data_IF_361217451472
#
_entry.id   IF_361217451472
#
_cell.length_a   1.000
_cell.length_b   1.000
_cell.length_c   1.000
_cell.angle_alpha   90.00
_cell.angle_beta   90.00
_cell.angle_gamma   90.00
#
_symmetry.space_group_name_H-M   'P 1'
#
loop_
_entity.id
_entity.type
_entity.pdbx_description
1 polymer ?
#
# COMPACT_ATOMS: atom_id res chain seq x y z
N UNK A 1 -38.00 -1.58 -2.84
CA UNK A 1 -37.58 -0.76 -1.51
C UNK A 1 -36.37 -1.37 -1.30
N UNK A 2 -35.50 0.23 -1.65
CA UNK A 2 -34.00 0.29 -1.79
C UNK A 2 -33.61 -0.09 -0.80
N UNK A 3 -33.24 -1.20 -0.22
CA UNK A 3 -32.58 -1.19 0.99
C UNK A 3 -31.04 -0.21 1.22
N UNK A 4 -30.96 0.98 2.01
CA UNK A 4 -30.10 1.85 1.55
C UNK A 4 -28.87 0.85 2.70
N UNK A 5 -27.71 0.35 2.48
CA UNK A 5 -26.39 -0.31 3.11
C UNK A 5 -26.61 0.89 3.94
N UNK A 6 -26.70 1.32 5.09
CA UNK A 6 -25.90 2.65 5.70
C UNK A 6 -24.81 1.23 6.43
N UNK A 7 -23.51 1.87 6.82
CA UNK A 7 -22.16 1.48 7.11
C UNK A 7 -22.44 0.61 8.32
N UNK A 8 -21.98 -0.18 8.27
CA UNK A 8 -22.21 -1.14 9.80
C UNK A 8 -20.97 0.04 10.69
N UNK A 9 -21.65 0.65 12.22
CA UNK A 9 -20.47 1.93 12.67
C UNK A 9 -19.21 0.56 13.39
N UNK A 10 -19.14 -0.69 12.81
CA UNK A 10 -18.13 -1.48 13.10
C UNK A 10 -17.06 -1.92 12.08
N UNK A 11 -17.22 -1.17 10.72
CA UNK A 11 -16.24 -1.45 10.00
C UNK A 11 -15.15 -0.64 10.19
N UNK A 12 -14.04 -1.05 10.83
CA UNK A 12 -13.07 0.00 11.23
C UNK A 12 -11.90 -0.64 10.43
N UNK A 13 -10.93 0.31 9.90
CA UNK A 13 -9.56 0.05 9.26
C UNK A 13 -8.69 -0.82 9.68
N UNK A 14 -8.99 -1.65 10.54
CA UNK A 14 -7.95 -2.69 10.55
C UNK A 14 -7.33 -4.02 9.35
N UNK A 15 -6.32 -4.43 9.66
CA UNK A 15 -5.57 -5.52 9.27
C UNK A 15 -6.88 -6.84 8.67
N UNK A 16 -6.89 -6.89 10.02
CA UNK A 16 -8.23 -8.00 9.81
C UNK A 16 -9.41 -8.10 8.90
N UNK A 17 -9.96 -6.85 8.92
CA UNK A 17 -11.05 -6.48 7.41
C UNK A 17 -9.86 -6.50 6.14
N UNK A 18 -9.31 -6.14 6.32
CA UNK A 18 -7.91 -5.54 4.82
C UNK A 18 -7.46 -6.51 4.58
N UNK A 19 -7.51 -7.97 5.55
CA UNK A 19 -7.10 -9.33 4.96
C UNK A 19 -7.76 -9.54 4.11
N UNK A 20 -8.98 -10.09 4.29
CA UNK A 20 -10.33 -10.31 4.12
C UNK A 20 -10.62 -9.85 2.75
N UNK A 21 -10.18 -8.12 2.19
CA UNK A 21 -9.93 -7.69 1.18
C UNK A 21 -9.27 -7.78 -0.03
N UNK A 22 -7.72 -8.36 0.44
CA UNK A 22 -6.80 -8.50 0.05
C UNK A 22 -6.81 -9.76 -1.03
N UNK A 23 -7.55 -11.02 0.05
CA UNK A 23 -7.70 -12.13 -0.88
C UNK A 23 -8.74 -11.91 -2.52
N UNK A 24 -9.32 -10.99 -1.97
CA UNK A 24 -10.41 -10.25 -3.70
C UNK A 24 -9.83 -9.70 -4.53
N UNK A 25 -8.31 -9.61 -4.08
CA UNK A 25 -7.66 -8.44 -4.82
C UNK A 25 -7.36 -9.16 -6.42
N UNK A 26 -7.29 -8.39 -7.82
CA UNK A 26 -7.39 -8.41 -9.44
C UNK A 26 -6.55 -7.81 -9.75
N UNK A 27 -6.19 -8.20 -10.76
CA UNK A 27 -5.52 -7.38 -11.94
C UNK A 27 -6.60 -5.98 -12.15
N UNK A 28 -7.52 -6.45 -12.53
CA UNK A 28 -8.47 -4.86 -12.36
C UNK A 28 -9.05 -4.37 -11.05
N UNK A 29 -8.28 -4.64 -9.93
CA UNK A 29 -8.87 -4.17 -8.68
C UNK A 29 -8.43 -2.39 -9.12
N UNK A 30 -7.34 -2.10 -8.90
CA UNK A 30 -6.58 -0.60 -9.38
C UNK A 30 -6.78 -0.42 -10.55
N UNK A 31 -6.91 0.98 -10.39
CA UNK A 31 -7.33 2.40 -9.49
C UNK A 31 -8.47 2.50 -9.24
N UNK A 32 -9.44 1.65 -9.74
CA UNK A 32 -11.05 2.27 -9.73
C UNK A 32 -11.44 1.95 -8.86
N UNK A 33 -11.29 0.03 -8.10
CA UNK A 33 -12.41 -0.32 -6.96
C UNK A 33 -11.23 -0.06 -5.57
N UNK A 34 -9.63 -0.30 -5.57
CA UNK A 34 -9.04 -0.29 -4.51
C UNK A 34 -7.67 0.44 -5.17
N UNK A 35 -7.24 1.14 -3.98
CA UNK A 35 -5.39 1.54 -4.62
C UNK A 35 -4.70 1.69 -3.38
N UNK A 36 -3.77 0.95 -3.15
CA UNK A 36 -2.78 0.76 -1.91
C UNK A 36 -1.68 1.13 -2.01
N UNK A 37 -1.44 1.92 -3.34
CA UNK A 37 0.10 2.75 -3.41
C UNK A 37 -0.01 4.04 -3.92
N UNK A 38 0.09 4.88 -3.29
CA UNK A 38 -0.15 6.52 -3.28
C UNK A 38 0.73 6.90 -2.61
N UNK A 39 1.00 8.34 -2.62
CA UNK A 39 2.07 9.59 -2.32
C UNK A 39 1.15 10.78 -3.02
N UNK A 40 1.79 11.33 -1.78
CA UNK A 40 1.19 12.98 -1.39
C UNK A 40 2.04 13.72 -1.55
N UNK A 41 2.11 15.34 -1.56
CA UNK A 41 3.23 16.18 -0.97
C UNK A 41 3.38 15.83 0.68
N UNK A 42 3.13 14.84 1.39
CA UNK A 42 3.47 15.10 2.68
C UNK A 42 5.22 14.04 2.28
N UNK A 43 4.83 13.24 1.61
CA UNK A 43 6.26 12.90 1.30
C UNK A 43 7.23 13.61 -0.06
N UNK A 44 6.70 12.98 -1.42
CA UNK A 44 7.65 13.39 -2.93
C UNK A 44 7.04 13.22 -3.56
N UNK A 45 5.27 13.12 -3.48
CA UNK A 45 4.04 13.15 -4.33
C UNK A 45 3.55 14.61 -4.19
N UNK A 46 3.03 15.16 -5.53
CA UNK A 46 2.23 16.13 -5.59
C UNK A 46 0.76 16.46 -5.53
N UNK A 47 0.24 15.65 -4.97
CA UNK A 47 -0.80 16.03 -4.68
C UNK A 47 -1.30 16.26 -3.01
N UNK A 48 -1.96 17.18 -3.13
CA UNK A 48 -2.94 17.20 -1.37
C UNK A 48 -3.45 16.29 -1.19
N UNK A 49 -3.11 15.84 0.61
CA UNK A 49 -4.00 14.74 0.37
C UNK A 49 -5.59 14.74 0.61
N UNK A 50 -6.19 15.76 0.71
CA UNK A 50 -7.79 16.56 0.32
C UNK A 50 -8.21 16.02 -1.28
N UNK A 51 -6.88 16.58 -2.02
CA UNK A 51 -7.36 16.55 -3.42
C UNK A 51 -7.29 14.70 -3.43
N UNK A 52 -6.60 13.91 -2.99
CA UNK A 52 -6.79 12.99 -3.61
C UNK A 52 -7.66 11.81 -2.79
N UNK A 53 -7.94 12.33 -1.59
CA UNK A 53 -9.32 11.68 -0.78
C UNK A 53 -10.20 12.11 -1.97
N UNK A 54 -10.63 13.39 -2.38
CA UNK A 54 -11.38 13.70 -3.27
C UNK A 54 -11.92 13.04 -5.07
N UNK A 55 -10.59 12.83 -5.12
CA UNK A 55 -10.63 12.06 -6.08
C UNK A 55 -11.04 10.30 -6.39
N UNK A 56 -10.39 9.88 -5.17
CA UNK A 56 -11.14 8.32 -4.55
C UNK A 56 -12.44 8.67 -4.62
N UNK A 57 -13.20 9.30 -3.98
CA UNK A 57 -14.53 9.77 -4.01
C UNK A 57 -15.16 9.69 -4.75
N UNK A 58 -14.31 10.63 -5.91
CA UNK A 58 -15.00 10.70 -7.49
C UNK A 58 -15.54 9.50 -8.28
N UNK A 59 -13.76 8.60 -8.10
CA UNK A 59 -13.75 7.69 -8.84
C UNK A 59 -14.56 6.45 -8.32
N UNK A 60 -15.14 6.57 -7.39
CA UNK A 60 -15.90 5.64 -6.52
C UNK A 60 -15.10 4.74 -5.86
N UNK A 61 -13.85 4.72 -5.09
CA UNK A 61 -13.25 3.75 -4.72
C UNK A 61 -13.93 2.82 -3.39
N UNK A 62 -13.49 1.78 -3.52
CA UNK A 62 -14.41 1.00 -2.03
C UNK A 62 -13.42 1.12 -1.28
N UNK A 63 -11.69 1.68 -1.01
CA UNK A 63 -11.44 2.01 -0.26
C UNK A 63 -9.30 1.87 -0.85
N UNK A 64 -8.69 2.71 -0.14
CA UNK A 64 -7.47 2.88 -0.21
C UNK A 64 -6.32 2.72 0.38
N UNK A 65 -5.36 3.25 0.62
CA UNK A 65 -4.43 3.17 1.34
C UNK A 65 -3.36 4.26 1.10
N UNK A 66 -3.31 5.68 1.46
CA UNK A 66 -1.91 6.56 1.30
C UNK A 66 -0.64 5.82 1.69
N UNK A 67 0.44 5.69 1.18
CA UNK A 67 1.60 5.39 1.70
C UNK A 67 3.02 6.47 1.32
N UNK A 68 2.63 7.45 2.12
CA UNK A 68 3.76 8.33 2.16
C UNK A 68 5.24 7.87 2.46
N UNK A 69 6.09 8.09 1.83
CA UNK A 69 7.63 7.76 2.22
C UNK A 69 7.94 8.30 4.19
N UNK A 70 8.08 6.94 4.66
CA UNK A 70 8.43 7.27 6.07
C UNK A 70 7.46 8.43 6.86
N UNK A 71 5.83 8.68 6.65
CA UNK A 71 5.64 9.42 7.18
C UNK A 71 4.08 9.50 6.92
N UNK A 72 3.35 9.43 8.40
CA UNK A 72 1.88 9.62 8.34
C UNK A 72 0.69 10.38 7.84
N UNK A 73 1.48 11.96 7.36
CA UNK A 73 0.71 13.17 7.86
C UNK A 73 -0.21 13.01 6.09
N UNK A 74 -0.07 12.76 5.17
CA UNK A 74 -1.74 12.58 4.09
C UNK A 74 -2.22 11.56 4.38
N UNK A 75 -1.73 10.72 5.38
CA UNK A 75 -2.78 9.69 5.89
C UNK A 75 -3.77 10.47 6.67
N UNK A 76 -3.56 11.44 7.63
CA UNK A 76 -3.81 11.80 8.93
C UNK A 76 -4.69 12.98 8.15
N UNK A 77 -4.50 13.58 7.46
CA UNK A 77 -5.10 14.57 6.54
C UNK A 77 -6.14 14.45 5.68
N UNK A 78 -6.33 13.21 5.06
CA UNK A 78 -6.93 12.39 4.15
C UNK A 78 -8.15 11.86 5.37
N UNK A 79 -7.96 11.71 6.39
CA UNK A 79 -9.04 11.05 7.64
C UNK A 79 -9.33 11.78 7.70
N UNK A 80 -9.21 12.99 8.01
CA UNK A 80 -10.30 14.00 8.32
C UNK A 80 -11.24 14.73 7.48
N UNK A 81 -10.99 14.11 6.02
CA UNK A 81 -11.65 14.35 5.04
C UNK A 81 -12.48 13.43 4.44
N UNK A 82 -12.59 12.14 4.84
CA UNK A 82 -13.10 11.21 4.29
C UNK A 82 -14.24 10.81 5.49
N UNK A 83 -14.84 11.52 5.79
CA UNK A 83 -15.63 11.87 7.09
C UNK A 83 -17.06 10.92 7.05
N UNK A 84 -17.72 10.78 5.66
CA UNK A 84 -19.20 10.51 4.82
C UNK A 84 -19.03 9.20 5.09
N UNK A 85 -20.28 8.22 5.41
CA UNK A 85 -21.07 6.80 5.18
C UNK A 85 -20.08 6.21 3.72
N UNK A 86 -20.64 6.72 2.69
CA UNK A 86 -20.36 6.65 1.54
C UNK A 86 -18.82 6.96 0.77
N UNK A 87 -17.96 7.51 1.59
CA UNK A 87 -16.31 7.67 1.07
C UNK A 87 -16.10 6.25 1.10
N UNK A 88 -14.94 6.55 0.52
CA UNK A 88 -13.91 4.97 0.46
C UNK A 88 -13.15 4.71 1.69
N UNK A 89 -13.17 3.51 2.20
CA UNK A 89 -12.35 3.18 3.71
C UNK A 89 -10.89 3.21 3.44
N UNK A 90 -10.41 4.25 4.45
CA UNK A 90 -9.09 4.61 4.47
C UNK A 90 -8.37 3.77 5.31
N UNK A 91 -7.57 3.31 4.86
CA UNK A 91 -6.98 1.96 5.94
C UNK A 91 -5.25 3.34 5.89
N UNK A 92 -4.65 2.84 7.20
CA UNK A 92 -3.28 3.43 7.19
C UNK A 92 -2.71 2.82 6.27
N UNK A 93 -1.34 3.50 5.90
CA UNK A 93 -0.69 2.98 5.11
C UNK A 93 0.81 4.20 5.65
N UNK A 94 1.91 3.37 5.15
CA UNK A 94 3.29 3.80 4.94
C UNK A 94 3.93 3.42 3.77
N UNK A 95 5.31 3.62 3.25
CA UNK A 95 6.34 3.05 2.84
C UNK A 95 7.46 3.52 3.49
N UNK A 96 8.41 2.38 3.41
CA UNK A 96 9.12 2.75 4.30
C UNK A 96 10.65 1.86 3.70
N UNK A 97 11.41 2.94 3.29
CA UNK A 97 12.94 2.44 2.29
C UNK A 97 13.64 1.57 3.48
N UNK A 98 14.28 -0.20 3.07
CA UNK A 98 14.75 -0.72 4.03
C UNK A 98 15.91 -1.33 2.66
N UNK A 99 16.95 -2.11 3.84
CA UNK A 99 17.94 -3.24 3.00
C UNK A 99 17.28 -4.49 3.28
N UNK A 100 17.61 -5.18 2.09
CA UNK A 100 17.46 -6.78 2.06
C UNK A 100 18.72 -7.14 1.40
N UNK A 101 19.48 -8.23 1.72
CA UNK A 101 19.99 -8.69 0.88
C UNK A 101 21.35 -7.79 0.47
N UNK A 102 21.27 -6.74 0.89
CA UNK A 102 22.46 -5.39 0.22
C UNK A 102 22.04 -4.49 -0.92
N UNK A 103 20.32 -5.03 -0.98
CA UNK A 103 19.30 -4.10 -2.27
C UNK A 103 18.54 -3.35 -1.20
N UNK A 104 18.81 -2.19 -1.45
CA UNK A 104 17.29 -0.80 -0.92
C UNK A 104 15.92 -1.33 -1.60
N UNK A 105 15.32 -1.55 -0.81
CA UNK A 105 13.65 -2.34 -1.12
C UNK A 105 13.00 -1.39 -0.64
N UNK A 106 11.49 -1.15 -0.96
CA UNK A 106 10.24 -0.54 0.02
C UNK A 106 9.45 -1.73 0.79
N UNK A 107 9.30 -1.29 1.92
CA UNK A 107 8.25 -2.34 2.54
C UNK A 107 6.93 -0.97 2.97
N UNK A 108 5.72 -1.53 2.07
CA UNK A 108 4.35 -1.30 2.74
C UNK A 108 4.11 -1.57 3.35
N UNK A 109 3.74 -1.20 4.56
CA UNK A 109 2.54 -1.24 6.18
C UNK A 109 1.12 -1.00 5.98
N UNK A 110 0.34 -1.67 6.17
CA UNK A 110 -1.02 -1.62 6.24
C UNK A 110 -1.77 -1.42 7.45
N UNK A 111 -2.84 -1.16 7.79
CA UNK A 111 -3.88 -1.24 8.69
C UNK A 111 -3.59 -1.44 10.17
N UNK A 112 -2.13 -1.27 10.58
CA UNK A 112 -1.36 -1.04 11.48
C UNK A 112 -2.35 0.09 12.65
N UNK A 113 -2.01 0.32 13.87
CA UNK A 113 -2.13 1.37 14.98
C UNK A 113 -1.14 2.24 14.69
N UNK A 114 -1.78 4.11 13.96
CA UNK A 114 -1.07 5.02 13.93
C UNK A 114 -0.54 5.61 14.70
N UNK A 115 -0.66 5.03 16.55
CA UNK A 115 -0.30 5.89 17.59
C UNK A 115 0.41 4.69 18.44
N UNK A 116 0.52 3.76 17.42
CA UNK A 116 1.71 2.69 18.55
C UNK A 116 2.89 3.09 18.22
N UNK A 117 3.95 3.61 18.98
CA UNK A 117 5.05 4.22 19.16
C UNK A 117 6.13 2.98 18.71
N UNK A 118 5.55 1.90 18.13
CA UNK A 118 6.67 1.18 17.56
C UNK A 118 7.43 1.63 15.99
N UNK A 119 6.33 2.09 15.88
CA UNK A 119 6.67 2.81 14.32
C UNK A 119 7.18 3.97 14.26
N UNK A 120 7.28 4.96 15.31
CA UNK A 120 8.05 6.03 15.98
C UNK A 120 9.45 6.17 14.92
N UNK A 121 10.22 5.42 14.91
CA UNK A 121 11.80 5.44 14.15
C UNK A 121 11.75 5.71 12.90
N UNK A 122 10.37 5.20 12.24
CA UNK A 122 10.42 4.86 10.91
C UNK A 122 9.16 6.10 10.14
N UNK A 123 9.01 6.54 11.46
CA UNK A 123 7.75 8.18 10.64
C UNK A 123 8.54 9.20 10.89
N UNK A 124 10.11 9.47 10.53
CA UNK A 124 10.59 10.27 10.95
C UNK A 124 10.62 11.56 9.48
N UNK A 125 9.61 11.73 8.79
CA UNK A 125 9.68 12.14 6.92
C UNK A 125 10.98 11.76 6.55
N UNK A 126 12.14 11.20 6.64
CA UNK A 126 13.37 11.00 6.25
C UNK A 126 13.67 9.20 5.99
N UNK A 127 14.27 8.42 5.25
CA UNK A 127 14.87 7.34 5.09
C UNK A 127 15.77 7.08 6.63
N UNK A 128 16.22 5.62 7.18
CA UNK A 128 16.94 5.52 7.76
C UNK A 128 18.22 4.85 7.02
N UNK A 129 19.40 5.68 6.22
CA UNK A 129 20.49 4.55 5.71
C UNK A 129 20.62 2.93 6.15
N UNK A 130 20.55 1.86 5.21
CA UNK A 130 20.81 0.52 5.57
C UNK A 130 19.66 -0.08 6.68
N UNK A 131 18.53 0.60 7.07
CA UNK A 131 17.82 0.09 7.81
C UNK A 131 17.28 -1.10 7.79
N UNK A 132 17.23 -2.33 8.72
CA UNK A 132 17.31 -4.00 7.61
C UNK A 132 15.77 -4.36 7.56
N UNK A 133 15.57 -4.56 6.10
CA UNK A 133 13.85 -4.95 5.77
C UNK A 133 13.17 -5.69 7.28
N UNK A 134 14.03 -6.58 7.41
CA UNK A 134 13.08 -7.50 8.82
C UNK A 134 12.89 -6.64 10.15
N UNK A 135 13.55 -5.48 10.59
CA UNK A 135 12.86 -4.64 11.52
C UNK A 135 11.74 -3.41 10.71
N UNK A 136 11.84 -3.01 9.63
CA UNK A 136 10.42 -2.39 9.09
C UNK A 136 9.60 -3.53 9.30
N UNK A 137 9.41 -5.17 8.43
CA UNK A 137 8.21 -6.21 8.83
C UNK A 137 7.96 -6.09 10.21
N UNK A 138 9.11 -6.12 10.80
CA UNK A 138 8.47 -6.63 12.53
C UNK A 138 7.96 -5.73 12.99
N UNK A 139 8.02 -3.97 13.31
CA UNK A 139 7.37 -3.26 13.99
C UNK A 139 5.79 -2.87 12.99
N UNK A 140 5.94 -2.94 12.00
CA UNK A 140 4.41 -2.71 10.36
C UNK A 140 3.80 -3.58 11.66
N UNK A 141 4.01 -5.39 12.22
CA UNK A 141 3.36 -6.28 12.46
C UNK A 141 3.13 -6.13 13.82
N UNK A 142 4.19 -5.67 14.82
CA UNK A 142 3.86 -5.19 16.09
C UNK A 142 3.21 -4.65 16.50
N UNK A 143 2.99 -3.36 15.26
CA UNK A 143 1.67 -1.90 15.32
C UNK A 143 -0.03 -2.89 14.95
N UNK A 144 -0.12 -4.26 14.92
CA UNK A 144 -0.92 -4.69 13.96
C UNK A 144 -1.02 -4.76 13.17
N UNK A 145 -0.04 -4.74 12.16
CA UNK A 145 -0.40 -3.93 10.52
C UNK A 145 0.08 -5.57 9.85
N UNK A 146 -0.22 -4.86 8.25
CA UNK A 146 0.77 -5.92 7.28
C UNK A 146 1.69 -5.38 6.60
N UNK A 147 2.96 -6.57 6.29
CA UNK A 147 4.07 -6.07 5.73
C UNK A 147 4.21 -6.41 4.57
N UNK A 148 4.44 -6.08 3.16
CA UNK A 148 4.17 -5.70 1.91
C UNK A 148 5.23 -5.37 1.03
N UNK A 149 6.04 -6.28 0.04
CA UNK A 149 7.03 -6.03 -0.36
C UNK A 149 6.39 -4.85 -1.92
N UNK A 150 6.49 -3.61 -1.90
CA UNK A 150 6.19 -3.05 -3.12
C UNK A 150 7.35 -3.43 -4.04
N UNK A 151 6.44 -3.21 -5.27
CA UNK A 151 7.30 -2.97 -6.87
C UNK A 151 8.40 -4.42 -6.89
N UNK A 152 8.08 -5.42 -6.47
CA UNK A 152 9.33 -6.53 -6.71
C UNK A 152 10.64 -6.21 -7.68
N UNK A 153 10.10 -5.66 -8.85
CA UNK A 153 10.20 -5.65 -10.68
C UNK A 153 11.12 -4.61 -10.70
N UNK A 154 11.22 -3.48 -9.71
CA UNK A 154 11.96 -2.76 -10.13
C UNK A 154 13.31 -1.96 -9.35
N UNK A 155 13.64 -3.52 -8.38
CA UNK A 155 15.07 -3.79 -7.63
C UNK A 155 16.04 -3.50 -8.39
N UNK A 156 17.26 -3.87 -8.07
CA UNK A 156 18.41 -4.40 -9.33
C UNK A 156 18.55 -5.78 -9.10
N UNK A 157 17.84 -6.51 -7.76
CA UNK A 157 18.28 -8.22 -7.80
C UNK A 157 16.82 -8.18 -7.92
N UNK A 158 16.38 -9.43 -8.44
CA UNK A 158 15.43 -10.55 -9.20
C UNK A 158 14.13 -10.58 -8.32
N UNK A 159 13.40 -10.13 -8.44
CA UNK A 159 11.77 -10.40 -7.39
C UNK A 159 12.02 -11.94 -6.86
N UNK A 160 12.55 -13.00 -8.06
CA UNK A 160 12.55 -14.75 -7.38
C UNK A 160 13.36 -14.39 -6.52
N UNK A 161 14.47 -13.66 -6.19
CA UNK A 161 15.43 -13.61 -4.97
C UNK A 161 14.92 -12.71 -3.56
N UNK A 162 14.19 -11.62 -4.07
CA UNK A 162 14.00 -10.99 -3.16
C UNK A 162 12.86 -11.45 -2.12
N UNK A 163 11.63 -12.05 -3.14
CA UNK A 163 10.69 -12.04 -2.41
C UNK A 163 10.75 -13.39 -1.08
N UNK A 164 11.61 -14.85 -1.98
CA UNK A 164 11.55 -15.60 -0.53
C UNK A 164 12.65 -15.13 0.25
N UNK A 165 13.31 -14.14 0.39
CA UNK A 165 14.40 -13.89 1.36
C UNK A 165 13.11 -13.11 2.23
N UNK A 166 12.48 -12.20 1.74
CA UNK A 166 11.42 -11.68 2.48
C UNK A 166 10.25 -12.53 3.16
N UNK A 167 10.03 -13.47 2.66
CA UNK A 167 9.22 -14.57 3.30
C UNK A 167 9.85 -15.17 4.53
N UNK A 168 11.26 -15.64 4.59
CA UNK A 168 12.01 -15.76 5.47
C UNK A 168 12.02 -14.54 6.74
N UNK A 169 11.51 -13.30 6.68
CA UNK A 169 11.46 -12.69 7.66
C UNK A 169 10.04 -12.48 7.92
N UNK A 170 9.48 -13.40 7.54
CA UNK A 170 7.83 -13.05 7.81
C UNK A 170 6.98 -11.99 6.99
N UNK A 171 7.21 -11.78 5.88
CA UNK A 171 6.51 -10.58 5.09
C UNK A 171 5.06 -11.68 5.05
N UNK A 172 4.08 -10.36 4.84
CA UNK A 172 2.41 -11.04 5.07
C UNK A 172 1.63 -10.86 3.02
N UNK A 173 2.99 -9.88 2.68
CA UNK A 173 1.91 -10.14 0.76
C UNK A 173 3.06 -9.28 -0.33
N UNK A 174 2.49 -9.43 -1.22
CA UNK A 174 3.32 -8.48 -2.78
C UNK A 174 2.22 -7.86 -3.27
N UNK A 175 3.51 -6.93 -3.72
CA UNK A 175 2.61 -5.81 -5.05
C UNK A 175 2.89 -7.20 -6.15
N UNK A 176 1.88 -7.26 -6.33
CA UNK A 176 1.79 -8.10 -7.62
C UNK A 176 1.43 -6.60 -9.07
N UNK A 177 0.41 -6.54 -8.61
CA UNK A 177 -0.80 -5.44 -9.72
C UNK A 177 0.04 -4.24 -9.38
N UNK A 178 0.79 -4.00 -10.55
CA UNK A 178 2.08 -2.72 -10.81
C UNK A 178 2.60 -1.94 -11.63
N UNK A 179 2.46 -1.09 -12.24
CA UNK A 179 2.62 -0.54 -14.10
C UNK A 179 4.21 -0.64 -14.21
N UNK A 180 4.61 -1.56 -14.25
CA UNK A 180 6.43 -1.25 -14.70
C UNK A 180 6.91 -0.60 -15.87
N UNK A 181 5.77 -0.58 -17.20
CA UNK A 181 5.81 -0.23 -18.38
C UNK A 181 4.80 1.66 -18.23
N UNK A 182 5.04 2.13 -17.49
CA UNK A 182 4.62 3.20 -17.05
C UNK A 182 3.35 3.60 -18.14
N UNK A 183 2.26 3.18 -18.30
CA UNK A 183 1.08 3.35 -19.16
C UNK A 183 0.72 4.89 -18.81
N UNK A 184 -0.07 5.49 -20.16
CA UNK A 184 -0.69 6.84 -19.66
C UNK A 184 -2.40 6.91 -19.11
N UNK A 185 -2.86 5.84 -19.29
CA UNK A 185 -3.59 4.65 -18.30
C UNK A 185 -3.14 3.97 -17.27
N UNK A 186 -3.27 4.26 -16.07
CA UNK A 186 -2.35 2.87 -15.74
C UNK A 186 -3.27 1.34 -16.08
N UNK A 187 -2.03 0.42 -15.94
CA UNK A 187 -2.98 -0.95 -16.10
C UNK A 187 -1.65 -1.77 -15.53
N UNK A 188 -1.51 -2.91 -14.74
CA UNK A 188 -0.38 -3.69 -14.34
C UNK A 188 0.29 -4.28 -15.55
N UNK A 189 1.43 -4.34 -15.46
CA UNK A 189 2.19 -4.81 -16.55
C UNK A 189 1.77 -6.51 -16.28
N UNK A 190 1.49 -6.74 -17.56
CA UNK A 190 1.43 -8.40 -17.40
C UNK A 190 1.51 -9.66 -17.22
N UNK A 191 3.58 -9.37 -17.65
CA UNK A 191 4.38 -10.63 -18.03
C UNK A 191 4.66 -10.64 -16.29
N UNK A 192 5.25 -9.15 -15.24
CA UNK A 192 5.64 -9.29 -13.79
C UNK A 192 4.43 -9.75 -13.49
N UNK A 193 2.66 -9.61 -13.50
CA UNK A 193 1.92 -9.66 -12.53
C UNK A 193 1.95 -11.24 -12.52
N UNK A 194 2.03 -12.17 -13.99
CA UNK A 194 2.11 -13.28 -13.88
C UNK A 194 3.34 -14.04 -13.23
N UNK A 195 4.17 -13.19 -12.94
CA UNK A 195 5.33 -13.72 -11.69
C UNK A 195 5.13 -13.73 -10.41
N UNK A 196 4.56 -12.40 -10.48
CA UNK A 196 4.14 -11.82 -9.02
C UNK A 196 3.25 -12.67 -8.48
N UNK A 197 1.97 -13.57 -9.62
CA UNK A 197 1.09 -14.31 -9.04
C UNK A 197 1.70 -15.54 -8.69
N UNK A 198 2.69 -16.08 -9.45
CA UNK A 198 2.84 -17.52 -8.95
C UNK A 198 4.10 -17.05 -8.32
N UNK A 199 4.60 -16.13 -7.46
CA UNK A 199 5.27 -15.89 -6.22
C UNK A 199 4.79 -16.43 -5.31
N UNK A 200 3.05 -15.36 -5.12
CA UNK A 200 2.58 -14.87 -3.96
C UNK A 200 1.47 -16.60 -3.53
N UNK A 201 1.66 -16.96 -4.80
CA UNK A 201 0.76 -18.50 -4.25
C UNK A 201 1.44 -19.31 -3.96
N UNK A 202 2.80 -19.49 -4.62
CA UNK A 202 4.04 -20.07 -4.17
C UNK A 202 4.62 -20.42 -2.42
N UNK A 203 4.59 -19.46 -2.07
CA UNK A 203 4.80 -18.69 -0.36
C UNK A 203 3.49 -18.10 0.10
N UNK A 204 2.24 -18.28 -0.05
CA UNK A 204 1.12 -18.17 0.44
C UNK A 204 0.69 -16.21 0.84
N UNK A 205 1.73 -16.10 0.07
CA UNK A 205 1.39 -13.99 0.59
C UNK A 205 0.03 -13.67 -0.02
N UNK A 206 -0.37 -12.62 0.40
CA UNK A 206 -1.45 -11.83 0.26
C UNK A 206 -0.87 -11.01 -0.86
N UNK A 207 -1.93 -10.43 -2.14
CA UNK A 207 -2.03 -9.85 -3.14
C UNK A 207 -2.57 -8.72 -2.64
N UNK A 208 -1.27 -7.21 -3.61
CA UNK A 208 -2.29 -6.03 -3.60
C UNK A 208 -1.68 -5.49 -4.59
N UNK A 209 -2.28 -4.13 -4.78
CA UNK A 209 -2.42 -3.43 -6.01
C UNK A 209 -1.95 -1.50 -5.63
N UNK A 210 -1.77 -1.49 -6.62
CA UNK A 210 -1.05 0.15 -6.22
C UNK A 210 -0.50 0.99 -7.55
N UNK A 211 -1.07 2.21 -7.67
CA UNK A 211 -0.38 3.05 -8.79
C UNK A 211 0.90 3.58 -8.27
N UNK A 212 1.42 3.68 -7.38
CA UNK A 212 2.78 4.44 -7.02
C UNK A 212 2.59 5.76 -7.46
N UNK A 213 1.51 6.70 -7.51
CA UNK A 213 1.06 7.94 -7.93
C UNK A 213 1.99 9.01 -7.04
N UNK A 214 2.66 9.91 -7.76
CA UNK A 214 2.98 10.77 -7.36
C UNK A 214 2.78 12.39 -8.05
N UNK A 215 2.35 12.00 -9.34
CA UNK A 215 1.74 13.25 -9.79
C UNK A 215 -0.15 13.78 -9.77
N UNK A 216 -0.25 14.63 -9.83
CA UNK A 216 -1.92 15.23 -9.86
C UNK A 216 -2.95 14.38 -10.47
N UNK A 217 -2.74 12.97 -10.31
CA UNK A 217 -3.67 11.61 -10.63
C UNK A 217 -3.65 10.55 -9.80
N UNK A 218 -4.76 9.86 -9.44
CA UNK A 218 -4.72 8.95 -8.50
C UNK A 218 -4.69 7.56 -9.64
N UNK A 219 -5.12 7.62 -10.80
CA UNK A 219 -5.14 6.64 -12.11
C UNK A 219 -3.72 6.67 -12.91
N UNK A 220 -2.81 7.30 -12.35
CA UNK A 220 -1.06 6.94 -12.99
C UNK A 220 0.06 7.00 -11.99
N UNK A 221 0.90 6.22 -12.82
CA UNK A 221 2.27 6.24 -11.32
C UNK A 221 3.34 7.21 -11.52
N UNK A 222 3.40 8.61 -12.79
CA UNK A 222 3.78 8.99 -13.06
C UNK A 222 4.57 9.71 -11.49
#
# INVERSE_FOLDING_TARGET
MLVSLQRDPCQTASAAELRRVLQGIGPLSCPLQYNFHLHTCCSDGRMDPADLAEQARRHGLKGLAITDHHTLKGYEQAQAYLDRPEDPLLWTGIEITANLLGCEVHILGYGFDPADPVLDPYIQGEQVPGLPAAEAIGAIQAAGGLAVLAHPFRYWLPAEELVPAAVELGLDGLEVYYAYKNPDIWAPSPEEAAIGEKLAETYGLLKTCGTDSHGPSILRRI
#
